data_IF_236675368953
#
_entry.id   IF_236675368953
#
_cell.length_a   1.000
_cell.length_b   1.000
_cell.length_c   1.000
_cell.angle_alpha   90.00
_cell.angle_beta   90.00
_cell.angle_gamma   90.00
#
_symmetry.space_group_name_H-M   'P 1'
#
loop_
_entity.id
_entity.type
_entity.pdbx_description
1 polymer ?
#
# COMPACT_ATOMS: atom_id res chain seq x y z
N UNK A 1 1.57 -27.45 12.63
CA UNK A 1 0.49 -26.65 12.56
C UNK A 1 0.85 -25.63 11.27
N UNK A 2 0.26 -26.10 9.51
CA UNK A 2 0.25 -25.57 8.61
C UNK A 2 -0.09 -23.69 8.71
N UNK A 3 0.81 -22.86 9.01
CA UNK A 3 0.64 -21.59 8.92
C UNK A 3 0.31 -21.04 7.14
N UNK A 4 -0.85 -21.32 6.50
CA UNK A 4 -1.51 -20.86 5.06
C UNK A 4 -0.33 -19.34 5.59
N UNK A 5 -0.12 -19.23 4.61
CA UNK A 5 0.81 -17.99 3.87
C UNK A 5 -0.20 -16.72 3.96
N UNK A 6 -0.64 -16.10 5.26
CA UNK A 6 -1.84 -14.79 4.82
C UNK A 6 -1.35 -14.18 3.26
N UNK A 7 -2.11 -14.32 2.16
CA UNK A 7 -2.22 -13.80 1.42
C UNK A 7 -2.34 -11.86 1.40
N UNK A 8 -0.80 -11.49 0.94
CA UNK A 8 -1.46 -10.28 0.63
C UNK A 8 -2.47 -9.46 0.59
N UNK A 9 -2.76 -9.01 1.55
CA UNK A 9 -3.87 -7.65 1.39
C UNK A 9 -3.58 -6.52 1.17
N UNK A 10 -4.19 -5.77 0.18
CA UNK A 10 -4.37 -4.17 -0.30
C UNK A 10 -5.32 -3.64 0.84
N UNK A 11 -4.73 -2.39 1.68
CA UNK A 11 -5.33 -1.80 1.92
C UNK A 11 -6.43 -1.09 1.32
N UNK A 12 -7.57 -0.58 2.50
CA UNK A 12 -9.06 -0.18 1.96
C UNK A 12 -8.82 1.46 1.91
N UNK A 13 -8.91 1.88 0.77
CA UNK A 13 -9.07 3.76 1.13
C UNK A 13 -10.66 3.79 0.23
N UNK A 14 -11.07 5.40 1.01
CA UNK A 14 -12.33 5.61 0.34
C UNK A 14 -12.24 6.08 -0.99
N UNK A 15 -13.17 5.91 -1.44
CA UNK A 15 -13.47 6.04 -2.89
C UNK A 15 -13.07 7.82 -3.35
N UNK A 16 -13.44 8.67 -2.19
CA UNK A 16 -13.18 10.09 -2.51
C UNK A 16 -11.48 10.50 -2.47
N UNK A 17 -11.12 9.69 -2.49
CA UNK A 17 -9.28 9.75 -1.85
C UNK A 17 -8.90 10.18 -3.58
N UNK A 18 -8.13 11.03 -3.98
CA UNK A 18 -7.56 10.99 -5.68
C UNK A 18 -6.79 9.67 -6.06
N UNK A 19 -6.88 8.80 -7.06
CA UNK A 19 -6.36 7.95 -7.57
C UNK A 19 -5.59 8.18 -8.53
N UNK A 20 -4.12 7.34 -8.96
CA UNK A 20 -3.36 7.43 -10.02
C UNK A 20 -4.30 7.21 -11.65
N UNK A 21 -3.91 7.88 -12.02
CA UNK A 21 -4.85 8.30 -13.87
C UNK A 21 -3.59 6.88 -14.74
N UNK A 22 -2.44 7.21 -14.38
CA UNK A 22 -1.57 6.49 -15.20
C UNK A 22 -1.21 5.16 -15.04
N UNK A 23 -1.67 4.74 -13.47
CA UNK A 23 -1.44 3.16 -12.95
C UNK A 23 -2.47 2.26 -12.69
N UNK A 24 -2.68 1.41 -12.64
CA UNK A 24 -3.70 0.17 -12.15
C UNK A 24 -2.96 -1.03 -11.67
N UNK A 25 -2.94 -0.97 -10.45
CA UNK A 25 -1.97 -2.32 -9.59
C UNK A 25 -2.87 -3.09 -9.23
N UNK A 26 -2.21 -4.66 -9.47
CA UNK A 26 -2.21 -5.64 -8.46
C UNK A 26 -1.49 -6.19 -7.74
N UNK A 27 -2.03 -6.61 -6.52
CA UNK A 27 -1.29 -7.13 -5.57
C UNK A 27 -1.23 -8.74 -5.83
N UNK A 28 -0.91 -9.87 -6.09
CA UNK A 28 -1.34 -11.39 -5.83
C UNK A 28 -2.81 -11.41 -6.55
N UNK A 29 -2.65 -10.38 -7.94
CA UNK A 29 -4.25 -10.54 -8.81
C UNK A 29 -5.37 -9.54 -7.87
N UNK A 30 -5.52 -9.57 -7.12
CA UNK A 30 -5.98 -8.90 -6.30
C UNK A 30 -5.92 -7.06 -6.42
N UNK A 31 -7.08 -6.46 -7.15
CA UNK A 31 -6.27 -5.07 -7.54
C UNK A 31 -6.40 -3.95 -5.79
N UNK A 32 -4.99 -3.17 -6.11
CA UNK A 32 -5.40 -2.61 -4.99
C UNK A 32 -4.84 -1.09 -5.26
N UNK A 33 -5.55 -0.07 -4.38
CA UNK A 33 -5.40 1.24 -4.26
C UNK A 33 -4.17 2.10 -4.73
N UNK A 34 -4.00 2.63 -6.08
CA UNK A 34 -2.83 3.18 -5.97
C UNK A 34 -3.27 5.02 -5.75
N UNK A 35 -3.15 5.16 -4.61
CA UNK A 35 -3.45 6.30 -4.17
C UNK A 35 -2.42 8.05 -4.85
N UNK A 36 -2.83 8.70 -5.46
CA UNK A 36 -2.43 9.48 -5.88
C UNK A 36 -2.30 10.83 -5.08
N UNK A 37 -0.76 10.95 -4.69
CA UNK A 37 -0.45 12.69 -4.11
C UNK A 37 0.07 13.55 -4.30
N UNK A 38 0.72 14.80 -3.96
CA UNK A 38 1.50 15.64 -4.87
C UNK A 38 3.35 15.33 -5.11
N UNK A 39 3.19 14.22 -4.38
CA UNK A 39 4.77 13.56 -4.61
C UNK A 39 4.53 12.43 -5.36
N UNK A 40 3.46 11.57 -5.93
CA UNK A 40 3.33 10.48 -6.66
C UNK A 40 2.26 10.10 -5.91
N UNK A 41 2.22 8.75 -6.82
CA UNK A 41 1.33 7.96 -6.73
C UNK A 41 2.06 6.45 -5.59
N UNK A 42 1.24 6.36 -4.58
CA UNK A 42 1.69 4.61 -3.75
C UNK A 42 0.57 3.92 -4.03
N UNK A 43 0.95 2.57 -3.46
CA UNK A 43 -0.02 1.57 -3.25
C UNK A 43 0.64 0.74 -2.00
N UNK A 44 -0.33 0.71 -0.89
CA UNK A 44 0.14 0.49 0.38
C UNK A 44 -0.76 -1.05 0.75
N UNK A 45 -0.38 -2.29 1.42
CA UNK A 45 -0.77 -3.43 1.62
C UNK A 45 -0.18 -4.22 2.70
N UNK A 46 -0.69 -5.08 3.20
CA UNK A 46 -0.33 -6.56 4.57
C UNK A 46 0.68 -6.93 3.57
N UNK A 47 1.43 -8.15 3.73
CA UNK A 47 1.77 -8.93 3.05
C UNK A 47 2.86 -9.61 4.21
N UNK A 48 3.07 -11.20 4.92
CA UNK A 48 3.46 -11.88 5.82
C UNK A 48 4.83 -12.96 4.70
N UNK A 49 3.98 -12.90 3.30
CA UNK A 49 5.44 -13.47 2.62
C UNK A 49 5.85 -12.53 1.26
N UNK A 50 6.40 -13.13 0.49
CA UNK A 50 6.48 -12.18 -0.74
C UNK A 50 5.45 -12.47 -2.14
N UNK A 51 4.76 -10.98 -2.20
CA UNK A 51 3.77 -10.96 -3.17
C UNK A 51 3.98 -10.29 -4.06
N UNK A 52 3.27 -11.47 -5.58
CA UNK A 52 3.50 -10.86 -7.00
C UNK A 52 2.78 -9.72 -7.39
N UNK A 53 3.26 -8.48 -7.99
CA UNK A 53 2.57 -7.38 -8.09
C UNK A 53 2.97 -7.36 -10.03
N UNK A 54 1.68 -6.57 -10.14
CA UNK A 54 1.10 -6.29 -11.34
C UNK A 54 0.93 -4.80 -11.82
N UNK A 55 1.62 -3.93 -12.15
CA UNK A 55 1.43 -3.00 -12.66
C UNK A 55 0.59 -2.62 -14.03
N UNK A 56 -0.39 -1.81 -14.55
CA UNK A 56 -0.70 -1.72 -15.42
C UNK A 56 -0.77 -0.18 -15.76
N UNK A 57 -0.44 0.02 -17.00
CA UNK A 57 -1.23 1.57 -17.38
C UNK A 57 -1.78 1.72 -18.73
N UNK A 58 -2.01 2.66 -19.08
CA UNK A 58 -2.61 2.90 -20.77
C UNK A 58 -1.58 3.33 -21.70
N UNK A 59 -0.59 4.00 -21.09
CA UNK A 59 0.77 4.08 -22.24
C UNK A 59 1.54 2.77 -21.93
N UNK A 60 2.59 2.94 -22.95
CA UNK A 60 4.02 2.19 -22.89
C UNK A 60 4.74 2.13 -21.79
N UNK A 61 4.98 1.02 -21.09
CA UNK A 61 6.57 0.90 -20.07
C UNK A 61 7.65 1.20 -20.03
N UNK A 62 8.33 2.46 -19.90
CA UNK A 62 9.79 1.62 -20.60
C UNK A 62 10.84 2.04 -19.77
N UNK A 63 12.05 1.95 -19.41
CA UNK A 63 12.79 1.97 -18.64
C UNK A 63 12.58 2.23 -17.24
N UNK A 64 11.80 0.87 -17.06
CA UNK A 64 11.66 0.76 -15.31
C UNK A 64 12.85 0.40 -14.16
N UNK A 65 13.43 1.32 -13.31
CA UNK A 65 14.24 1.44 -12.42
C UNK A 65 13.22 1.40 -11.13
N UNK A 66 14.07 0.09 -9.98
CA UNK A 66 13.56 0.31 -9.04
C UNK A 66 14.57 0.87 -7.57
N UNK A 67 14.27 1.26 -6.62
CA UNK A 67 14.86 1.79 -5.70
C UNK A 67 14.55 1.43 -3.99
N UNK A 68 15.23 0.71 -3.36
CA UNK A 68 16.93 1.33 -3.37
C UNK A 68 16.98 0.06 -4.50
N UNK A 69 18.30 0.24 -5.29
CA UNK A 69 18.70 -0.62 -6.13
C UNK A 69 19.23 -2.24 -5.90
N UNK A 70 19.26 -2.03 -4.28
CA UNK A 70 19.91 -2.98 -3.83
C UNK A 70 18.67 -4.18 -3.31
N UNK A 71 17.82 -4.24 -3.55
CA UNK A 71 16.56 -4.74 -3.54
C UNK A 71 17.03 -5.88 -4.86
N UNK A 72 17.22 -5.96 -5.74
CA UNK A 72 17.56 -6.60 -7.08
C UNK A 72 16.68 -6.65 -7.56
N UNK A 73 15.33 -6.19 -7.65
CA UNK A 73 13.94 -6.42 -8.08
C UNK A 73 14.35 -6.43 -9.78
N UNK A 74 14.37 -7.89 -10.49
CA UNK A 74 14.03 -7.76 -11.68
C UNK A 74 12.66 -7.86 -12.64
N UNK A 75 12.09 -6.66 -12.80
CA UNK A 75 10.72 -6.29 -13.75
C UNK A 75 10.82 -7.60 -14.98
N UNK A 76 9.40 -7.66 -15.29
CA UNK A 76 9.16 -8.16 -16.58
C UNK A 76 8.15 -7.01 -16.94
N UNK A 77 8.74 -6.68 -18.29
CA UNK A 77 7.73 -5.83 -18.82
C UNK A 77 7.35 -6.47 -20.54
N UNK A 78 6.27 -6.60 -20.47
CA UNK A 78 5.27 -6.50 -21.87
C UNK A 78 4.57 -5.44 -22.13
N UNK A 79 4.88 -4.56 -22.88
CA UNK A 79 4.31 -2.94 -23.58
C UNK A 79 3.90 -2.24 -22.14
N UNK A 80 2.51 -2.46 -21.73
CA UNK A 80 1.91 -1.93 -21.01
C UNK A 80 1.68 -2.56 -19.65
N UNK A 81 2.36 -3.60 -19.59
CA UNK A 81 2.48 -4.30 -17.93
C UNK A 81 3.35 -4.39 -17.64
N UNK A 82 3.65 -4.47 -16.41
CA UNK A 82 5.14 -4.51 -15.85
C UNK A 82 4.71 -5.38 -14.21
N UNK A 83 6.03 -6.55 -14.48
CA UNK A 83 5.47 -7.46 -13.40
C UNK A 83 7.06 -7.86 -12.72
N UNK A 84 6.66 -8.23 -11.34
CA UNK A 84 7.59 -7.91 -10.75
C UNK A 84 7.29 -8.63 -9.03
N UNK A 85 8.35 -9.41 -8.27
CA UNK A 85 8.28 -9.72 -7.04
C UNK A 85 8.95 -8.80 -5.88
N UNK A 86 7.78 -8.90 -4.77
CA UNK A 86 8.89 -8.09 -3.73
C UNK A 86 8.50 -8.53 -1.74
N UNK A 87 9.67 -8.43 -2.01
CA UNK A 87 9.45 -9.59 -0.26
C UNK A 87 8.72 -9.19 0.96
N UNK A 88 8.54 -9.68 1.51
CA UNK A 88 7.98 -9.33 3.04
C UNK A 88 8.24 -8.25 3.43
N UNK A 89 7.43 -6.92 4.28
CA UNK A 89 8.36 -5.48 4.81
C UNK A 89 8.91 -5.00 3.77
N UNK A 90 9.23 -5.48 2.22
CA UNK A 90 9.85 -4.36 1.38
C UNK A 90 8.94 -3.36 1.24
N UNK A 91 9.99 -2.28 1.49
CA UNK A 91 9.37 -1.09 0.18
C UNK A 91 9.97 -0.74 -0.74
N UNK A 92 9.20 -0.02 -2.10
CA UNK A 92 10.49 -0.06 -3.19
C UNK A 92 9.56 0.95 -4.13
N UNK A 93 10.27 1.89 -4.40
CA UNK A 93 10.59 3.00 -5.47
C UNK A 93 10.36 2.37 -7.05
N UNK A 94 9.45 2.56 -7.65
CA UNK A 94 9.40 2.65 -9.27
C UNK A 94 9.80 3.84 -9.61
N UNK A 95 10.37 4.11 -10.98
CA UNK A 95 10.76 5.42 -11.77
C UNK A 95 10.57 5.07 -13.08
N UNK A 96 9.50 5.54 -13.69
CA UNK A 96 9.55 5.24 -15.49
C UNK A 96 9.45 6.50 -16.33
N UNK A 97 10.02 6.59 -17.45
CA UNK A 97 10.58 7.54 -18.37
C UNK A 97 8.98 8.34 -18.74
N UNK A 98 8.49 9.82 -18.16
CA UNK A 98 7.55 10.14 -18.43
C UNK A 98 6.37 9.92 -17.14
N UNK A 99 6.62 8.80 -16.32
CA UNK A 99 5.19 8.80 -15.36
C UNK A 99 5.65 9.56 -13.89
N UNK A 100 4.96 9.59 -13.64
CA UNK A 100 5.16 9.94 -11.83
C UNK A 100 5.68 9.10 -11.06
N UNK A 101 6.47 9.08 -10.01
CA UNK A 101 6.99 7.96 -9.20
C UNK A 101 5.65 7.13 -8.27
N UNK A 102 5.88 5.86 -8.60
CA UNK A 102 4.87 4.99 -7.76
C UNK A 102 5.76 3.99 -6.73
N UNK A 103 5.22 4.30 -5.42
CA UNK A 103 6.07 3.34 -4.17
C UNK A 103 5.46 2.50 -4.13
N UNK A 104 6.01 1.74 -3.77
CA UNK A 104 5.21 0.36 -2.89
C UNK A 104 5.31 0.25 -1.36
N UNK A 105 4.47 -0.10 -0.56
CA UNK A 105 4.45 -0.21 1.14
C UNK A 105 4.27 -1.25 1.45
N UNK A 106 4.89 -2.85 1.38
CA UNK A 106 4.69 -3.98 1.38
C UNK A 106 4.56 -4.44 3.22
N UNK A 107 3.46 -3.56 4.22
CA UNK A 107 3.72 -4.01 5.46
C UNK A 107 3.59 -5.02 5.85
N UNK A 108 3.82 -5.49 7.56
CA UNK A 108 4.41 -6.54 7.92
C UNK A 108 2.81 -6.29 8.67
N UNK A 109 2.14 -7.50 8.90
CA UNK A 109 0.94 -7.48 9.50
C UNK A 109 1.14 -7.48 10.94
N UNK A 110 0.38 -6.75 11.42
CA UNK A 110 0.59 -6.91 12.92
C UNK A 110 0.51 -7.93 13.87
N UNK A 111 1.50 -8.11 14.84
CA UNK A 111 1.49 -9.01 15.18
C UNK A 111 0.49 -9.50 16.62
N UNK A 112 -0.30 -8.43 17.40
CA UNK A 112 -0.82 -8.29 18.20
C UNK A 112 -1.40 -6.82 18.25
N UNK A 113 -2.32 -6.64 17.37
CA UNK A 113 -3.79 -5.36 17.56
C UNK A 113 -4.55 -5.48 18.49
N UNK A 114 -4.39 -5.08 18.88
CA UNK A 114 -6.03 -4.62 20.10
C UNK A 114 -7.32 -4.74 19.27
N UNK A 115 -7.95 -5.64 19.65
CA UNK A 115 -9.79 -5.75 19.80
C UNK A 115 -10.30 -3.77 19.55
N UNK A 116 -10.75 -3.46 18.38
CA UNK A 116 -11.29 -2.77 18.04
C UNK A 116 -12.41 -1.86 19.40
N UNK A 117 -12.70 -2.63 20.22
CA UNK A 117 -13.66 -2.31 21.72
C UNK A 117 -12.54 -2.43 22.51
N UNK A 118 -11.36 -2.54 22.94
CA UNK A 118 -10.41 -2.73 23.98
C UNK A 118 -10.50 -1.51 24.85
N UNK A 119 -11.02 -1.82 26.25
CA UNK A 119 -10.72 -0.34 27.22
C UNK A 119 -9.33 0.84 27.42
N UNK A 120 -9.86 1.91 26.97
CA UNK A 120 -9.22 2.85 26.73
C UNK A 120 -8.52 3.20 25.48
N UNK A 121 -8.90 2.28 24.12
CA UNK A 121 -8.24 2.16 22.87
C UNK A 121 -9.81 3.51 21.93
N UNK A 122 -8.59 4.21 21.17
CA UNK A 122 -9.53 4.99 20.50
C UNK A 122 -9.26 4.12 18.88
N UNK A 123 -10.45 3.26 18.47
CA UNK A 123 -10.13 2.49 17.20
C UNK A 123 -10.81 3.32 16.07
N UNK A 124 -9.79 4.00 14.94
CA UNK A 124 -10.33 4.51 13.54
C UNK A 124 -10.38 3.21 12.46
N UNK A 125 -11.75 3.15 12.15
CA UNK A 125 -12.01 2.07 11.15
C UNK A 125 -11.38 2.50 9.81
N UNK A 126 -10.96 1.50 8.95
CA UNK A 126 -10.31 1.21 7.46
C UNK A 126 -11.68 1.92 6.70
N UNK A 127 -10.93 2.35 5.73
CA UNK A 127 -12.63 3.34 4.63
C UNK A 127 -12.77 4.25 5.37
N UNK A 128 -12.66 4.72 6.83
CA UNK A 128 -13.30 6.66 6.68
C UNK A 128 -12.87 7.47 6.90
N UNK A 129 -12.54 8.43 6.44
CA UNK A 129 -12.10 10.18 6.68
C UNK A 129 -12.49 10.63 7.91
N UNK A 130 -11.81 11.10 8.66
CA UNK A 130 -12.28 11.84 9.69
C UNK A 130 -11.16 13.16 9.47
N UNK A 131 -12.62 13.85 9.87
CA UNK A 131 -12.17 15.09 10.19
C UNK A 131 -11.32 15.60 11.60
N UNK A 132 -10.12 16.25 11.98
CA UNK A 132 -10.28 16.48 13.44
C UNK A 132 -11.15 17.21 14.33
N UNK A 133 -12.11 18.26 13.74
CA UNK A 133 -12.86 19.27 14.70
C UNK A 133 -13.72 17.70 14.96
N UNK A 134 -13.98 16.29 14.62
CA UNK A 134 -15.17 15.81 15.31
C UNK A 134 -14.47 14.58 16.05
N UNK A 135 -13.07 14.99 16.69
CA UNK A 135 -12.75 14.34 17.33
C UNK A 135 -12.76 14.62 19.03
N UNK A 136 -13.86 14.50 19.65
CA UNK A 136 -14.24 14.85 21.22
C UNK A 136 -13.11 14.00 21.85
N UNK A 137 -12.38 15.09 22.39
CA UNK A 137 -11.04 14.83 23.48
C UNK A 137 -11.99 14.36 24.69
N UNK A 138 -12.17 13.31 25.32
CA UNK A 138 -12.56 12.99 26.43
C UNK A 138 -11.63 14.03 27.43
N UNK A 139 -11.42 15.21 28.15
CA UNK A 139 -10.62 15.72 28.95
C UNK A 139 -9.86 15.20 29.85
N UNK A 140 -8.33 14.73 29.58
CA UNK A 140 -7.66 13.99 30.54
C UNK A 140 -8.46 14.35 32.40
N UNK A 141 -8.72 13.36 32.76
CA UNK A 141 -8.75 13.49 34.33
C UNK A 141 -7.36 13.67 34.77
N UNK A 142 -6.85 15.08 35.43
CA UNK A 142 -6.01 14.96 36.01
C UNK A 142 -5.95 14.42 37.27
N UNK A 143 -5.02 13.42 37.24
CA UNK A 143 -4.48 12.46 38.66
C UNK A 143 -4.37 13.60 39.64
N UNK A 144 -5.33 13.69 40.62
CA UNK A 144 -4.92 14.10 41.62
C UNK A 144 -3.80 13.81 42.69
#
# INVERSE_FOLDING_TARGET
MSVTPALAQPHLFPRSVPRSQDFTVYVNGQEAMAYRTSAGTFVSFHSGAAAELEVRSQRLLSSPEFYPRRLGIKPQVEERRLRFTLAAGQNALLEMDGFEQLFFYACLPPVRAPEPDAPGLHYFPAGRCMKWASCVWPAAKRCT
#
